data_IF_025703293616
#
_entry.id   IF_025703293616
#
_cell.length_a   1.000
_cell.length_b   1.000
_cell.length_c   1.000
_cell.angle_alpha   90.00
_cell.angle_beta   90.00
_cell.angle_gamma   90.00
#
_symmetry.space_group_name_H-M   'P 1'
#
loop_
_entity.id
_entity.type
_entity.pdbx_description
1 polymer ?
#
# COMPACT_ATOMS: atom_id res chain seq x y z
N UNK A 1 10.50 71.66 -15.32
CA UNK A 1 9.55 70.49 -15.43
C UNK A 1 10.09 69.40 -15.78
N UNK A 2 11.15 68.58 -15.01
CA UNK A 2 10.48 67.37 -14.15
C UNK A 2 9.17 66.68 -14.66
N UNK A 3 9.33 65.12 -14.60
CA UNK A 3 10.40 64.26 -13.73
C UNK A 3 11.17 63.17 -14.63
N UNK A 4 12.21 62.79 -14.47
CA UNK A 4 13.11 62.25 -13.25
C UNK A 4 12.55 60.87 -12.54
N UNK A 5 12.65 59.61 -13.30
CA UNK A 5 13.23 58.09 -12.43
C UNK A 5 14.03 57.76 -13.62
N UNK A 6 15.16 56.95 -13.29
CA UNK A 6 15.16 56.15 -12.21
C UNK A 6 15.12 54.33 -12.60
N UNK A 7 15.13 53.55 -13.07
CA UNK A 7 16.82 53.40 -12.16
C UNK A 7 17.86 52.80 -13.45
N UNK A 8 18.64 53.04 -13.25
CA UNK A 8 20.01 53.29 -14.40
C UNK A 8 20.93 51.10 -13.97
N UNK A 9 21.30 50.84 -15.39
CA UNK A 9 22.09 49.80 -15.40
C UNK A 9 23.26 50.86 -15.31
N UNK A 10 24.61 50.26 -14.34
CA UNK A 10 25.50 50.72 -14.13
C UNK A 10 26.68 49.14 -14.48
N UNK A 11 28.26 50.05 -14.84
CA UNK A 11 29.24 48.84 -14.87
C UNK A 11 29.94 48.82 -13.90
N UNK A 12 30.79 47.20 -13.34
CA UNK A 12 31.87 46.54 -14.01
C UNK A 12 32.94 48.18 -13.90
N UNK A 13 34.42 47.87 -13.51
CA UNK A 13 34.91 46.80 -13.15
C UNK A 13 35.87 46.20 -11.85
N UNK A 14 37.27 45.82 -11.98
CA UNK A 14 38.21 45.57 -12.28
C UNK A 14 38.41 43.82 -11.46
N UNK A 15 39.48 43.04 -11.68
CA UNK A 15 40.15 42.07 -11.28
C UNK A 15 41.20 42.63 -10.14
N UNK A 16 41.88 41.64 -9.58
CA UNK A 16 43.09 41.29 -9.80
C UNK A 16 42.92 39.59 -9.54
N UNK A 17 43.90 38.64 -9.68
CA UNK A 17 45.48 38.52 -9.64
C UNK A 17 45.81 38.85 -8.09
N UNK A 18 47.31 37.70 -7.89
CA UNK A 18 48.01 36.86 -8.38
C UNK A 18 47.51 35.40 -7.84
N UNK A 19 47.87 34.40 -7.70
CA UNK A 19 49.52 34.02 -7.13
C UNK A 19 50.13 32.78 -8.03
N UNK A 20 51.21 32.33 -8.15
CA UNK A 20 51.40 30.99 -8.04
C UNK A 20 52.01 30.10 -7.04
N UNK A 21 51.20 29.15 -6.38
CA UNK A 21 51.87 28.28 -5.44
C UNK A 21 50.50 26.86 -5.01
N UNK A 22 49.14 27.28 -5.37
CA UNK A 22 48.53 26.18 -4.30
C UNK A 22 48.15 25.10 -5.65
N UNK A 23 48.85 24.84 -6.80
CA UNK A 23 48.07 23.59 -7.65
C UNK A 23 49.02 22.69 -7.48
N UNK A 24 50.10 22.23 -6.77
CA UNK A 24 50.43 21.39 -6.10
C UNK A 24 50.41 20.32 -4.61
N UNK A 25 49.55 21.17 -4.39
CA UNK A 25 49.20 20.32 -2.58
C UNK A 25 47.92 19.58 -2.92
N UNK A 26 46.62 20.15 -3.58
CA UNK A 26 45.36 19.44 -3.70
C UNK A 26 45.51 18.10 -4.08
N UNK A 27 46.13 17.96 -5.50
CA UNK A 27 46.48 16.47 -6.00
C UNK A 27 46.98 15.51 -5.34
N UNK A 28 47.85 15.63 -4.06
CA UNK A 28 48.05 14.36 -3.12
C UNK A 28 47.35 14.38 -1.95
N UNK A 29 46.47 14.96 -1.81
CA UNK A 29 45.08 14.93 -0.93
C UNK A 29 44.06 14.07 -1.00
N UNK A 30 43.85 13.99 -2.15
CA UNK A 30 42.64 13.09 -3.03
C UNK A 30 43.08 11.95 -3.39
N UNK A 31 43.98 11.28 -3.76
CA UNK A 31 44.29 10.20 -3.54
C UNK A 31 44.84 9.02 -2.06
N UNK A 32 45.24 10.19 -1.12
CA UNK A 32 45.26 9.44 -0.04
C UNK A 32 44.68 9.10 0.74
N UNK A 33 42.70 10.02 0.30
CA UNK A 33 41.55 9.56 0.79
C UNK A 33 41.09 8.28 -0.07
N UNK A 34 41.38 8.25 -1.36
CA UNK A 34 40.87 7.32 -1.83
C UNK A 34 41.50 6.15 -1.14
N UNK A 35 42.29 6.03 -1.15
CA UNK A 35 43.57 4.59 -0.63
C UNK A 35 42.76 4.29 0.58
N UNK A 36 42.29 4.94 1.67
CA UNK A 36 42.12 4.86 2.92
C UNK A 36 40.34 4.55 3.04
N UNK A 37 39.89 5.06 1.90
CA UNK A 37 38.09 4.98 1.82
C UNK A 37 38.20 3.51 1.14
N UNK A 38 39.05 2.87 0.89
CA UNK A 38 38.77 1.36 0.19
C UNK A 38 39.00 0.16 1.43
N UNK A 39 39.94 0.79 2.46
CA UNK A 39 40.42 -0.61 3.16
C UNK A 39 39.30 -0.41 4.17
N UNK A 40 38.75 0.78 4.60
CA UNK A 40 37.53 0.68 5.80
C UNK A 40 36.58 0.26 4.81
N UNK A 41 36.18 0.26 4.04
CA UNK A 41 35.39 -0.65 2.94
C UNK A 41 35.72 -2.06 3.27
N UNK A 42 36.60 -2.60 2.67
CA UNK A 42 37.08 -4.33 2.71
C UNK A 42 36.60 -5.05 4.40
N UNK A 43 37.48 -3.79 5.66
CA UNK A 43 37.14 -4.71 6.74
C UNK A 43 35.45 -4.32 7.35
N UNK A 44 34.48 -3.58 6.55
CA UNK A 44 33.49 -3.78 7.13
C UNK A 44 32.55 -4.57 6.01
N UNK A 45 32.82 -5.26 5.17
CA UNK A 45 32.38 -6.66 4.21
C UNK A 45 32.54 -7.46 5.03
N UNK A 46 33.91 -8.25 5.27
CA UNK A 46 34.15 -9.11 5.87
C UNK A 46 33.28 -9.51 7.41
N UNK A 47 33.47 -8.21 8.36
CA UNK A 47 32.66 -8.14 9.31
C UNK A 47 30.89 -8.41 9.55
N UNK A 48 30.75 -8.25 8.35
CA UNK A 48 29.58 -8.33 7.84
C UNK A 48 28.86 -9.80 7.48
N UNK A 49 29.98 -11.06 6.66
CA UNK A 49 30.20 -12.05 6.36
C UNK A 49 29.22 -13.32 7.43
N UNK A 50 30.65 -12.94 8.90
CA UNK A 50 30.27 -13.97 9.62
C UNK A 50 28.71 -13.37 10.36
N UNK A 51 27.84 -12.82 10.21
CA UNK A 51 26.46 -13.06 10.61
C UNK A 51 25.46 -14.17 10.58
N UNK A 52 26.18 -15.21 11.31
CA UNK A 52 25.47 -16.61 11.60
C UNK A 52 24.35 -17.10 11.15
N UNK A 53 24.29 -18.27 10.91
CA UNK A 53 22.90 -18.55 10.05
C UNK A 53 22.45 -19.05 11.43
N UNK A 54 21.67 -18.13 12.35
CA UNK A 54 20.86 -18.60 13.32
C UNK A 54 19.43 -19.48 12.31
N UNK A 55 19.91 -21.18 12.58
CA UNK A 55 18.24 -21.89 11.83
C UNK A 55 17.23 -21.44 12.17
N UNK A 56 16.55 -20.36 11.54
CA UNK A 56 15.30 -19.63 11.73
C UNK A 56 14.17 -20.41 12.32
N UNK A 57 14.27 -20.45 13.39
CA UNK A 57 12.99 -21.89 14.05
C UNK A 57 11.74 -21.24 13.29
N UNK A 58 11.36 -22.94 12.18
CA UNK A 58 10.01 -21.98 10.94
C UNK A 58 8.69 -21.76 12.20
N UNK A 59 8.83 -20.36 12.26
CA UNK A 59 7.31 -20.08 12.81
C UNK A 59 6.09 -20.62 12.34
N UNK A 60 5.63 -21.13 13.00
CA UNK A 60 4.18 -21.87 11.97
C UNK A 60 3.41 -20.90 11.90
N UNK A 61 3.17 -20.98 10.10
CA UNK A 61 2.24 -19.81 9.67
C UNK A 61 1.10 -20.05 10.08
N UNK A 62 0.56 -19.18 10.71
CA UNK A 62 -1.19 -19.35 10.51
C UNK A 62 -1.89 -18.45 9.66
N UNK A 63 -2.20 -19.26 8.82
CA UNK A 63 -3.34 -19.17 7.64
C UNK A 63 -3.93 -18.58 7.87
N UNK A 64 -5.19 -17.83 7.31
CA UNK A 64 -6.86 -17.25 7.71
C UNK A 64 -7.52 -17.40 5.84
N UNK A 65 -8.53 -16.97 5.94
CA UNK A 65 -9.43 -16.10 4.59
C UNK A 65 -9.78 -15.00 5.39
N UNK A 66 -9.70 -14.07 3.86
CA UNK A 66 -10.93 -12.56 3.76
C UNK A 66 -11.75 -12.96 2.93
N UNK A 67 -12.92 -12.33 3.85
CA UNK A 67 -13.79 -12.51 2.99
C UNK A 67 -14.16 -11.33 2.52
N UNK A 68 -14.16 -10.89 1.15
CA UNK A 68 -14.25 -9.36 0.76
C UNK A 68 -15.42 -9.41 0.51
N UNK A 69 -16.84 -8.76 0.99
CA UNK A 69 -18.49 -8.59 0.07
C UNK A 69 -18.53 -7.34 -0.16
N UNK A 70 -18.29 -6.97 -1.62
CA UNK A 70 -18.15 -5.68 -2.44
C UNK A 70 -19.37 -5.54 -3.13
N UNK A 71 -20.49 -4.46 -2.45
CA UNK A 71 -21.39 -3.78 -3.35
C UNK A 71 -21.24 -2.67 -3.72
N UNK A 72 -22.75 -2.19 -4.73
CA UNK A 72 -22.34 -0.68 -4.86
C UNK A 72 -23.01 -0.08 -3.66
N UNK A 73 -23.54 -0.61 -2.88
CA UNK A 73 -23.97 0.48 -1.96
C UNK A 73 -22.90 0.11 -0.58
N UNK A 74 -21.95 -0.84 0.07
CA UNK A 74 -21.01 -0.85 0.84
C UNK A 74 -19.95 -1.85 0.64
N UNK A 75 -19.23 -2.03 1.24
CA UNK A 75 -18.04 -2.86 1.10
C UNK A 75 -17.56 -3.59 2.64
N UNK A 76 -17.97 -4.86 2.98
CA UNK A 76 -17.49 -5.43 4.37
C UNK A 76 -16.20 -5.69 3.57
N UNK A 77 -15.45 -6.10 4.73
CA UNK A 77 -14.46 -7.22 4.85
C UNK A 77 -14.34 -7.76 6.36
N UNK A 78 -14.24 -9.31 6.45
CA UNK A 78 -14.75 -10.17 6.89
C UNK A 78 -13.50 -11.00 7.00
N UNK A 79 -12.52 -10.96 8.43
CA UNK A 79 -11.51 -12.18 8.26
C UNK A 79 -11.80 -13.28 9.18
N UNK A 80 -11.83 -14.49 8.64
CA UNK A 80 -12.15 -15.62 9.62
C UNK A 80 -10.68 -16.55 9.37
N UNK A 81 -10.93 -17.78 10.24
CA UNK A 81 -9.81 -18.49 10.33
C UNK A 81 -10.39 -19.30 9.07
N UNK A 82 -9.58 -20.38 8.70
CA UNK A 82 -9.97 -21.43 7.56
C UNK A 82 -10.85 -22.82 7.34
N UNK A 83 -11.81 -22.38 8.29
CA UNK A 83 -12.96 -23.44 8.66
C UNK A 83 -14.02 -22.24 7.95
N UNK A 84 -13.74 -20.97 8.39
CA UNK A 84 -14.56 -20.15 8.47
C UNK A 84 -15.55 -19.86 9.27
N UNK A 85 -15.81 -20.60 10.60
CA UNK A 85 -16.44 -20.65 11.45
C UNK A 85 -16.04 -19.47 12.87
N UNK A 86 -14.93 -19.37 12.84
CA UNK A 86 -14.37 -18.34 13.89
C UNK A 86 -13.86 -16.67 13.13
N UNK A 87 -14.62 -15.58 14.03
CA UNK A 87 -14.45 -14.16 13.16
C UNK A 87 -13.12 -13.41 13.75
N UNK A 88 -11.83 -13.43 13.12
CA UNK A 88 -10.49 -12.49 13.63
C UNK A 88 -10.71 -11.21 13.88
N UNK A 89 -11.56 -10.70 12.61
CA UNK A 89 -11.92 -9.23 12.29
C UNK A 89 -12.77 -9.47 11.33
N UNK A 90 -13.89 -8.07 11.91
CA UNK A 90 -15.05 -7.44 11.05
C UNK A 90 -15.10 -6.47 11.00
N UNK A 91 -14.74 -5.55 9.58
CA UNK A 91 -15.15 -4.16 9.37
C UNK A 91 -15.94 -3.88 7.75
N UNK A 92 -16.53 -3.17 8.04
CA UNK A 92 -17.30 -2.11 7.13
C UNK A 92 -17.18 -1.21 6.47
N UNK A 93 -17.48 -0.36 5.10
CA UNK A 93 -16.89 1.40 4.59
C UNK A 93 -17.53 1.78 5.43
N UNK A 94 -19.12 1.51 6.30
CA UNK A 94 -19.86 2.73 6.70
C UNK A 94 -19.40 2.90 8.23
N UNK A 95 -18.43 1.71 9.09
CA UNK A 95 -17.76 1.95 10.05
C UNK A 95 -16.65 3.43 10.00
N UNK A 96 -16.03 3.53 9.11
CA UNK A 96 -14.95 4.57 8.78
C UNK A 96 -15.27 5.82 7.77
N UNK A 97 -16.82 6.03 7.44
CA UNK A 97 -17.03 7.29 6.71
C UNK A 97 -18.91 7.29 7.28
N UNK A 98 -18.92 8.33 7.79
CA UNK A 98 -20.00 9.02 8.39
C UNK A 98 -21.41 9.29 7.16
N UNK A 99 -20.98 8.72 5.88
CA UNK A 99 -22.37 9.34 5.20
C UNK A 99 -22.65 8.43 4.24
N UNK A 100 -23.38 7.46 3.60
CA UNK A 100 -24.17 6.93 3.24
C UNK A 100 -23.64 6.79 2.13
N UNK A 101 -23.77 8.05 0.75
CA UNK A 101 -23.14 7.64 -0.51
C UNK A 101 -21.57 7.29 -0.82
N UNK A 102 -20.93 7.20 0.41
CA UNK A 102 -19.72 6.76 0.70
C UNK A 102 -19.38 5.55 0.69
N UNK A 103 -20.19 4.61 1.47
CA UNK A 103 -19.72 3.59 2.18
C UNK A 103 -19.22 2.45 1.43
N UNK A 104 -19.73 2.59 0.04
CA UNK A 104 -19.17 1.46 -1.07
C UNK A 104 -17.90 1.80 -1.97
N UNK A 105 -17.30 3.50 -1.23
CA UNK A 105 -16.16 3.88 -2.10
C UNK A 105 -14.71 3.37 -1.63
N UNK A 106 -13.87 3.33 -3.02
CA UNK A 106 -12.36 2.73 -2.82
C UNK A 106 -11.91 3.30 -1.06
N UNK A 107 -12.30 4.22 -0.75
CA UNK A 107 -11.53 4.99 0.07
C UNK A 107 -11.86 4.35 1.46
N UNK A 108 -13.25 4.31 1.68
CA UNK A 108 -13.85 3.51 2.80
C UNK A 108 -13.65 1.90 3.04
N UNK A 109 -13.20 1.33 1.85
CA UNK A 109 -12.89 0.05 1.61
C UNK A 109 -11.62 -0.22 1.87
N UNK A 110 -10.63 0.89 1.45
CA UNK A 110 -9.12 0.89 2.49
C UNK A 110 -8.88 1.32 3.54
N UNK A 111 -9.92 2.40 4.44
CA UNK A 111 -9.96 2.11 5.81
C UNK A 111 -10.52 1.20 6.16
N UNK A 112 -11.66 0.51 5.82
CA UNK A 112 -11.67 -0.91 6.42
C UNK A 112 -10.78 -2.10 6.37
N UNK A 113 -10.04 -2.36 5.26
CA UNK A 113 -8.52 -2.89 5.19
C UNK A 113 -7.78 -2.92 6.24
N UNK A 114 -7.45 -1.52 6.35
CA UNK A 114 -6.08 -0.82 7.12
C UNK A 114 -6.68 -1.46 8.97
N UNK A 115 -7.72 -1.21 9.01
CA UNK A 115 -8.53 -1.68 10.10
C UNK A 115 -8.56 -3.13 10.74
N UNK A 116 -8.88 -3.64 9.52
CA UNK A 116 -8.62 -5.50 9.49
C UNK A 116 -6.93 -6.02 9.42
N UNK A 117 -6.25 -5.29 9.02
CA UNK A 117 -4.88 -5.63 8.86
C UNK A 117 -4.41 -5.51 10.28
N UNK A 118 -4.44 -4.27 10.89
CA UNK A 118 -4.32 -4.05 12.31
C UNK A 118 -4.58 -5.07 13.47
N UNK A 119 -5.72 -5.77 13.36
CA UNK A 119 -6.38 -6.56 14.17
C UNK A 119 -5.33 -7.92 13.80
N UNK A 120 -5.53 -8.22 12.72
CA UNK A 120 -4.46 -9.50 11.67
C UNK A 120 -3.33 -10.18 12.71
N UNK A 121 -2.37 -8.38 12.35
CA UNK A 121 -1.20 -8.36 13.04
C UNK A 121 -0.99 -8.69 14.69
N UNK A 122 -2.18 -8.28 15.55
CA UNK A 122 -2.03 -8.30 16.54
C UNK A 122 -2.16 -9.64 17.20
N UNK A 123 -3.24 -10.25 16.14
CA UNK A 123 -3.37 -11.91 16.28
C UNK A 123 -2.35 -12.98 15.92
N UNK A 124 -1.11 -11.87 15.34
CA UNK A 124 -0.23 -12.76 14.57
C UNK A 124 -0.32 -13.97 13.05
N UNK A 125 -1.39 -13.18 12.15
CA UNK A 125 -1.95 -13.73 11.03
C UNK A 125 -0.19 -13.73 10.27
N UNK A 126 0.01 -14.34 9.26
CA UNK A 126 1.29 -14.78 8.36
C UNK A 126 0.66 -14.54 7.02
N UNK A 127 -0.45 -14.73 6.64
CA UNK A 127 -1.30 -14.76 5.31
C UNK A 127 -2.68 -15.01 5.53
N UNK A 128 -3.07 -14.88 4.10
CA UNK A 128 -4.42 -15.12 4.06
C UNK A 128 -4.69 -15.44 2.55
N UNK A 129 -5.58 -16.32 2.55
CA UNK A 129 -6.43 -16.53 1.18
C UNK A 129 -7.67 -15.55 1.12
N UNK A 130 -8.08 -15.42 -0.09
CA UNK A 130 -9.00 -13.78 -0.51
C UNK A 130 -10.40 -14.76 -1.40
N UNK A 131 -11.59 -14.26 -0.18
CA UNK A 131 -12.73 -14.91 -1.23
C UNK A 131 -13.86 -13.36 -1.38
N UNK A 132 -13.81 -12.78 -2.95
CA UNK A 132 -14.58 -12.02 -3.27
C UNK A 132 -15.93 -12.43 -3.70
N UNK A 133 -16.82 -11.29 -2.95
CA UNK A 133 -17.67 -11.83 -3.27
C UNK A 133 -18.89 -10.48 -3.75
N UNK A 134 -19.83 -10.54 -4.45
CA UNK A 134 -20.19 -9.94 -5.35
C UNK A 134 -22.05 -10.12 -4.65
N UNK A 135 -22.96 -9.50 -4.95
CA UNK A 135 -24.75 -9.50 -4.27
C UNK A 135 -25.12 -11.63 -4.94
N UNK A 136 -24.46 -11.19 -6.18
CA UNK A 136 -24.76 -12.45 -6.78
C UNK A 136 -26.36 -12.43 -6.57
N UNK A 137 -26.82 -13.95 -6.99
CA UNK A 137 -28.06 -14.50 -7.34
C UNK A 137 -29.27 -13.48 -8.23
N UNK A 138 -30.39 -13.06 -8.01
CA UNK A 138 -30.96 -12.20 -8.92
C UNK A 138 -30.52 -10.14 -9.18
N UNK A 139 -29.44 -10.53 -8.39
CA UNK A 139 -28.87 -8.90 -8.02
C UNK A 139 -27.65 -8.87 -9.26
N UNK A 140 -26.64 -8.32 -8.99
CA UNK A 140 -25.25 -7.97 -10.24
C UNK A 140 -24.44 -9.07 -9.27
N UNK A 141 -24.01 -9.80 -10.22
CA UNK A 141 -22.76 -10.47 -10.65
C UNK A 141 -21.17 -9.74 -10.16
N UNK A 142 -21.00 -8.55 -11.30
CA UNK A 142 -20.06 -7.82 -10.69
C UNK A 142 -20.09 -7.06 -9.22
N UNK A 143 -18.70 -7.04 -9.12
CA UNK A 143 -18.26 -6.70 -7.46
C UNK A 143 -18.18 -5.43 -7.37
N UNK A 144 -18.46 -4.58 -6.12
CA UNK A 144 -18.58 -3.30 -6.35
C UNK A 144 -17.20 -2.53 -6.26
N UNK A 145 -16.77 -1.28 -6.26
CA UNK A 145 -16.04 -0.60 -6.60
C UNK A 145 -14.97 -0.54 -5.22
N UNK A 146 -15.68 -0.99 -4.52
CA UNK A 146 -14.66 -1.32 -3.06
C UNK A 146 -13.60 -2.83 -2.88
N UNK A 147 -13.94 -3.44 -4.31
CA UNK A 147 -13.20 -4.78 -3.80
C UNK A 147 -11.87 -4.65 -4.50
N UNK A 148 -11.42 -4.14 -5.35
CA UNK A 148 -9.94 -3.96 -5.71
C UNK A 148 -8.98 -3.40 -5.09
N UNK A 149 -9.30 -2.50 -4.02
CA UNK A 149 -9.13 -1.06 -3.07
C UNK A 149 -8.84 -1.80 -2.23
N UNK A 150 -9.93 -2.86 -1.47
CA UNK A 150 -9.56 -3.53 -0.76
C UNK A 150 -8.72 -4.49 -0.74
N UNK A 151 -8.38 -5.11 -1.62
CA UNK A 151 -7.49 -6.16 -2.25
C UNK A 151 -5.94 -5.42 -2.49
N UNK A 152 -5.83 -4.40 -2.67
CA UNK A 152 -4.66 -3.39 -2.86
C UNK A 152 -4.47 -2.97 -1.21
N UNK A 153 -4.96 -2.80 -0.53
CA UNK A 153 -4.74 -2.47 0.92
C UNK A 153 -4.17 -3.59 1.51
N UNK A 154 -4.87 -4.51 1.69
CA UNK A 154 -4.61 -5.68 2.30
C UNK A 154 -3.55 -6.18 1.59
N UNK A 155 -2.97 -6.09 0.65
CA UNK A 155 -1.57 -6.16 -0.05
C UNK A 155 -0.47 -5.94 0.55
N UNK A 156 -0.69 -4.13 0.94
CA UNK A 156 -0.18 -3.37 1.55
C UNK A 156 0.16 -3.55 3.06
N UNK A 157 -0.85 -4.24 3.72
CA UNK A 157 -0.88 -4.74 4.74
C UNK A 157 0.66 -5.60 5.36
N UNK A 158 1.01 -6.54 4.20
CA UNK A 158 2.54 -6.93 4.23
C UNK A 158 1.98 -8.27 4.65
N UNK A 159 0.92 -8.66 4.16
CA UNK A 159 0.48 -10.32 4.71
C UNK A 159 0.96 -11.10 3.17
N UNK A 160 1.62 -12.58 3.13
CA UNK A 160 1.02 -13.41 2.19
C UNK A 160 -0.26 -13.44 1.70
N UNK A 161 -0.24 -12.79 0.88
CA UNK A 161 -1.44 -13.62 -0.11
C UNK A 161 -1.40 -14.84 -0.83
N UNK A 162 -2.20 -15.84 -0.46
CA UNK A 162 -2.29 -16.88 -1.16
C UNK A 162 -3.32 -17.16 -2.53
N UNK A 163 -4.12 -18.13 -2.68
CA UNK A 163 -5.16 -18.02 -3.30
C UNK A 163 -6.58 -16.62 -3.47
N UNK A 164 -6.46 -16.45 -4.43
CA UNK A 164 -7.76 -15.45 -5.08
C UNK A 164 -8.95 -16.24 -5.84
N UNK A 165 -10.13 -16.03 -4.85
CA UNK A 165 -11.18 -16.96 -5.64
C UNK A 165 -12.43 -16.00 -5.71
N UNK A 166 -13.14 -15.79 -6.41
CA UNK A 166 -14.76 -15.63 -6.71
C UNK A 166 -15.63 -16.19 -6.21
N UNK A 167 -16.15 -16.23 -4.87
CA UNK A 167 -17.49 -16.79 -4.51
C UNK A 167 -19.22 -15.98 -4.61
N UNK A 168 -18.96 -15.28 -5.92
CA UNK A 168 -20.39 -14.90 -5.46
C UNK A 168 -21.09 -15.64 -6.24
N UNK A 169 -22.22 -15.80 -5.51
CA UNK A 169 -23.66 -16.65 -5.44
C UNK A 169 -23.77 -16.67 -7.17
N UNK A 170 -23.78 -17.92 -7.68
CA UNK A 170 -24.28 -18.08 -9.49
C UNK A 170 -25.13 -19.12 -9.62
N UNK A 171 -26.61 -19.15 -9.18
CA UNK A 171 -28.00 -19.80 -9.20
C UNK A 171 -27.47 -20.80 -10.50
N UNK A 172 -27.86 -21.68 -10.87
CA UNK A 172 -28.21 -22.35 -12.00
C UNK A 172 -29.09 -22.25 -12.79
N UNK A 173 -30.76 -21.43 -12.25
CA UNK A 173 -31.86 -20.62 -12.77
C UNK A 173 -32.25 -19.80 -11.44
N UNK A 174 -32.80 -18.41 -11.72
CA UNK A 174 -33.07 -17.09 -11.10
C UNK A 174 -34.61 -16.99 -10.75
N UNK A 175 -35.16 -16.90 -9.71
CA UNK A 175 -36.06 -16.41 -9.15
C UNK A 175 -36.39 -14.95 -9.88
N UNK A 176 -37.46 -14.65 -9.85
CA UNK A 176 -38.01 -13.33 -10.44
C UNK A 176 -37.28 -12.16 -9.82
N UNK A 177 -36.37 -11.43 -10.40
CA UNK A 177 -36.02 -10.35 -10.21
C UNK A 177 -36.47 -9.16 -9.02
N UNK A 178 -36.34 -8.70 -8.26
CA UNK A 178 -36.96 -7.35 -7.65
C UNK A 178 -37.39 -6.09 -9.12
N UNK A 179 -38.54 -6.39 -9.32
CA UNK A 179 -39.29 -4.95 -10.08
C UNK A 179 -40.39 -5.53 -10.90
N UNK A 180 -41.12 -4.74 -11.64
CA UNK A 180 -42.12 -5.15 -12.91
C UNK A 180 -41.16 -5.36 -14.45
N UNK A 181 -42.08 -5.74 -14.89
CA UNK A 181 -42.19 -6.61 -16.74
C UNK A 181 -41.41 -4.90 -17.28
N UNK A 182 -41.79 -3.98 -16.71
CA UNK A 182 -40.85 -2.61 -17.02
C UNK A 182 -39.83 -2.51 -16.46
N UNK A 183 -39.43 -2.99 -15.82
CA UNK A 183 -37.89 -2.92 -14.80
C UNK A 183 -37.99 -1.58 -13.92
N UNK A 184 -36.93 -1.20 -13.18
CA UNK A 184 -36.61 0.16 -12.58
C UNK A 184 -36.90 1.28 -13.32
N UNK A 185 -37.91 1.79 -13.21
CA UNK A 185 -37.63 3.44 -14.06
C UNK A 185 -37.54 4.39 -12.89
N UNK A 186 -36.59 5.48 -13.81
CA UNK A 186 -35.78 6.29 -12.15
C UNK A 186 -36.25 7.83 -13.43
#
# INVERSE_FOLDING_TARGET
MSENEAVTKVEIPPKPEESEAETQVEAKVEKEVEAKVEKEVETKQESKIESKDEKQTKVKEKWGVVHIFSSYNNTIIHMTDLTGAETVAISSGGIHVNADRYESSPFAAMKAANAVVEVARTKGITGFHIRVRAVGGVGSRVPGPGAQAAIRALARGGFKIGRIDDVTPIPHDTTRKKGGKRGRRV
#
